data_IF_928680969514
#
_entry.id   IF_928680969514
#
_cell.length_a   1.000
_cell.length_b   1.000
_cell.length_c   1.000
_cell.angle_alpha   90.00
_cell.angle_beta   90.00
_cell.angle_gamma   90.00
#
_symmetry.space_group_name_H-M   'P 1'
#
loop_
_entity.id
_entity.type
_entity.pdbx_description
1 polymer ?
#
# COMPACT_ATOMS: atom_id res chain seq x y z
N UNK A 1 16.67 -26.98 21.01
CA UNK A 1 16.51 -25.39 21.19
C UNK A 1 17.86 -25.25 22.79
N UNK A 2 18.95 -24.49 22.12
CA UNK A 2 19.85 -24.63 22.91
C UNK A 2 20.15 -24.07 23.92
N UNK A 3 20.97 -24.21 25.40
CA UNK A 3 21.00 -23.41 26.07
C UNK A 3 21.32 -21.90 26.58
N UNK A 4 21.99 -21.84 24.99
CA UNK A 4 22.29 -20.42 24.77
C UNK A 4 20.93 -19.83 23.75
N UNK A 5 20.07 -20.30 23.36
CA UNK A 5 18.68 -20.07 22.87
C UNK A 5 17.62 -19.80 24.09
N UNK A 6 17.98 -20.34 25.25
CA UNK A 6 16.90 -20.41 26.56
C UNK A 6 17.37 -18.82 27.32
N UNK A 7 18.99 -19.19 27.41
CA UNK A 7 19.50 -18.11 28.03
C UNK A 7 19.24 -16.59 27.41
N UNK A 8 19.40 -16.79 25.89
CA UNK A 8 19.06 -15.30 24.92
C UNK A 8 17.65 -14.72 25.65
N UNK A 9 16.20 -16.01 25.23
CA UNK A 9 15.55 -15.81 25.70
C UNK A 9 15.02 -15.19 26.96
N UNK A 10 15.81 -15.53 27.90
CA UNK A 10 15.41 -14.47 29.61
C UNK A 10 16.23 -13.60 29.77
N UNK A 11 17.06 -13.23 28.43
CA UNK A 11 18.20 -11.87 29.10
C UNK A 11 17.24 -10.76 28.71
N UNK A 12 17.47 -9.95 29.00
CA UNK A 12 16.95 -8.55 28.48
C UNK A 12 15.84 -8.25 27.64
N UNK A 13 14.91 -8.95 28.67
CA UNK A 13 13.97 -9.21 28.36
C UNK A 13 13.00 -9.34 27.28
N UNK A 14 14.15 -10.44 26.07
CA UNK A 14 14.42 -10.92 25.00
C UNK A 14 12.55 -11.83 24.93
N UNK A 15 12.13 -12.56 25.34
CA UNK A 15 10.95 -13.18 25.31
C UNK A 15 10.08 -12.10 25.62
N UNK A 16 9.57 -11.29 26.25
CA UNK A 16 8.82 -10.36 26.85
C UNK A 16 8.71 -9.31 25.40
N UNK A 17 10.18 -8.90 24.98
CA UNK A 17 10.05 -7.98 23.71
C UNK A 17 9.30 -8.83 22.45
N UNK A 18 10.08 -9.92 22.48
CA UNK A 18 9.06 -10.88 21.37
C UNK A 18 7.78 -11.06 21.31
N UNK A 19 7.26 -10.66 22.76
CA UNK A 19 5.24 -10.98 23.03
C UNK A 19 5.11 -9.54 22.40
N UNK A 20 5.63 -8.23 22.53
CA UNK A 20 5.23 -7.29 22.81
C UNK A 20 5.64 -6.38 21.02
N UNK A 21 6.50 -6.59 20.74
CA UNK A 21 6.98 -6.40 19.34
C UNK A 21 6.00 -6.34 18.29
N UNK A 22 5.57 -7.39 17.90
CA UNK A 22 4.44 -7.46 16.75
C UNK A 22 3.39 -6.60 17.23
N UNK A 23 2.70 -6.41 18.72
CA UNK A 23 1.69 -5.70 18.75
C UNK A 23 1.74 -3.93 18.47
N UNK A 24 3.06 -4.02 19.05
CA UNK A 24 3.44 -2.37 18.80
C UNK A 24 3.74 -2.18 17.01
N UNK A 25 4.72 -3.10 16.65
CA UNK A 25 4.60 -3.03 14.89
C UNK A 25 3.55 -2.65 14.21
N UNK A 26 2.26 -3.76 14.58
CA UNK A 26 0.97 -3.17 14.27
C UNK A 26 0.45 -2.20 14.43
N UNK A 27 0.32 -1.73 15.79
CA UNK A 27 -0.21 -0.37 15.92
C UNK A 27 0.38 0.74 15.11
N UNK A 28 1.66 0.82 15.21
CA UNK A 28 2.57 1.80 14.37
C UNK A 28 2.51 1.45 12.85
N UNK A 29 2.13 0.30 12.04
CA UNK A 29 1.49 0.21 10.39
C UNK A 29 0.37 0.77 10.44
N UNK A 30 -0.72 0.86 11.37
CA UNK A 30 -1.77 0.65 10.99
C UNK A 30 -1.93 2.34 11.24
N UNK A 31 -1.67 2.99 12.19
CA UNK A 31 -0.91 4.45 12.17
C UNK A 31 -0.94 5.21 11.03
N UNK A 32 0.06 4.34 10.02
CA UNK A 32 0.83 5.05 9.26
C UNK A 32 -0.36 4.93 7.92
N UNK A 33 -0.76 3.48 7.65
CA UNK A 33 -1.60 3.04 6.70
C UNK A 33 -3.09 4.02 6.62
N UNK A 34 -3.64 4.36 8.08
CA UNK A 34 -4.73 5.26 8.01
C UNK A 34 -4.17 7.20 7.40
N UNK A 35 -2.61 7.40 7.93
CA UNK A 35 -2.54 8.38 7.90
C UNK A 35 -2.37 8.82 6.51
N UNK A 36 -1.70 7.65 5.60
CA UNK A 36 -1.28 7.95 4.02
C UNK A 36 -3.26 7.81 3.36
N UNK A 37 -3.98 7.12 3.83
CA UNK A 37 -5.23 6.60 3.51
C UNK A 37 -5.87 8.26 3.65
N UNK A 38 -6.05 8.57 4.69
CA UNK A 38 -6.50 10.31 4.92
C UNK A 38 -5.90 10.97 3.84
N UNK A 39 -4.14 11.39 3.65
CA UNK A 39 -3.57 12.02 2.67
C UNK A 39 -4.24 11.88 0.99
N UNK A 40 -4.80 10.65 1.04
CA UNK A 40 -5.12 9.89 -0.50
C UNK A 40 -6.51 10.36 -0.76
N UNK A 41 -7.16 10.36 0.33
CA UNK A 41 -8.79 10.46 0.16
C UNK A 41 -8.88 12.52 0.04
N UNK A 42 -8.30 12.94 0.99
CA UNK A 42 -7.87 14.66 0.45
C UNK A 42 -7.47 14.58 -0.37
N UNK A 43 -7.14 14.29 -1.81
CA UNK A 43 -6.93 14.76 -3.27
C UNK A 43 -8.29 14.93 -3.97
N UNK A 44 -9.02 13.43 -3.44
CA UNK A 44 -10.59 13.38 -3.97
C UNK A 44 -11.92 13.41 -3.21
N UNK A 45 -12.26 14.07 -2.00
CA UNK A 45 -13.06 13.74 -1.05
C UNK A 45 -14.34 13.67 -1.78
N UNK A 46 -14.66 13.96 -2.82
CA UNK A 46 -15.98 13.86 -3.55
C UNK A 46 -16.61 12.11 -3.43
N UNK A 47 -15.47 11.33 -3.45
CA UNK A 47 -15.47 10.19 -3.56
C UNK A 47 -15.82 9.44 -2.70
N UNK A 48 -15.57 9.95 -1.40
CA UNK A 48 -15.90 9.52 0.29
C UNK A 48 -16.66 9.89 0.55
N UNK A 49 -17.25 9.40 1.93
CA UNK A 49 -18.04 10.20 2.77
C UNK A 49 -17.20 10.88 3.58
N UNK A 50 -17.50 11.87 4.47
CA UNK A 50 -17.04 12.87 5.44
C UNK A 50 -16.14 12.16 6.50
N UNK A 51 -14.88 12.03 6.51
CA UNK A 51 -14.18 11.30 7.60
C UNK A 51 -14.31 10.06 7.52
N UNK A 52 -14.26 9.23 6.40
CA UNK A 52 -14.21 7.99 6.74
C UNK A 52 -13.37 7.14 7.79
N UNK A 53 -14.34 6.26 8.52
CA UNK A 53 -12.88 5.53 9.56
C UNK A 53 -12.57 3.70 8.62
N UNK A 54 -11.08 3.92 8.64
CA UNK A 54 -10.57 2.78 7.63
C UNK A 54 -11.04 1.32 8.29
N UNK A 55 -11.18 0.88 8.19
CA UNK A 55 -11.41 -1.01 8.05
C UNK A 55 -10.46 -1.75 7.92
N UNK A 56 -9.61 -1.68 9.39
CA UNK A 56 -8.05 -2.28 9.14
C UNK A 56 -8.12 -4.19 9.60
N UNK A 57 -7.05 -4.59 8.54
CA UNK A 57 -7.09 -5.68 8.31
C UNK A 57 -5.62 -6.29 8.37
N UNK A 58 -5.40 -7.23 8.93
CA UNK A 58 -4.14 -8.07 8.76
C UNK A 58 -4.04 -9.51 8.81
N UNK A 59 -3.09 -9.97 7.90
CA UNK A 59 -3.47 -11.81 8.00
C UNK A 59 -1.83 -12.28 8.18
N UNK A 60 -1.36 -13.00 8.97
CA UNK A 60 -0.41 -13.72 9.08
C UNK A 60 -0.20 -15.49 9.07
N UNK A 61 -0.24 -15.86 7.39
CA UNK A 61 -0.68 -17.17 7.03
C UNK A 61 -1.39 -17.04 5.50
N UNK A 62 -1.02 -18.20 4.94
CA UNK A 62 -0.43 -18.84 3.84
C UNK A 62 -0.21 -19.03 3.01
N UNK A 63 -0.60 -17.81 1.79
CA UNK A 63 -0.94 -17.96 -0.20
C UNK A 63 -0.08 -16.76 -0.58
N UNK A 64 0.12 -16.61 -2.21
CA UNK A 64 0.66 -16.12 -2.51
C UNK A 64 1.32 -14.47 -1.66
N UNK A 65 0.44 -14.12 -0.50
CA UNK A 65 1.20 -13.38 0.37
C UNK A 65 1.21 -13.58 1.70
N UNK A 66 2.98 -13.76 2.06
CA UNK A 66 3.44 -13.78 3.18
C UNK A 66 2.92 -13.40 4.68
N UNK A 67 2.32 -12.38 4.74
CA UNK A 67 1.86 -11.27 5.28
C UNK A 67 1.71 -9.89 4.85
N UNK A 68 -0.09 -9.33 5.47
CA UNK A 68 -0.25 -8.06 4.92
C UNK A 68 -0.47 -7.18 6.25
N UNK A 69 -0.59 -6.07 6.12
CA UNK A 69 -1.45 -5.04 6.64
C UNK A 69 -2.31 -4.03 5.76
N UNK A 70 -3.67 -3.52 6.06
CA UNK A 70 -4.01 -2.55 5.06
C UNK A 70 -5.38 -1.96 5.85
N UNK A 71 -5.70 -0.70 5.21
CA UNK A 71 -6.73 -0.13 5.71
C UNK A 71 -7.41 0.49 4.48
N UNK A 72 -8.84 -0.33 4.47
CA UNK A 72 -10.14 -0.25 4.00
C UNK A 72 -11.15 0.71 3.98
N UNK A 73 -11.15 1.55 2.71
CA UNK A 73 -12.45 2.91 2.56
C UNK A 73 -13.16 2.63 1.59
N UNK A 74 -14.49 2.09 1.95
CA UNK A 74 -15.86 2.69 1.00
C UNK A 74 -15.65 3.76 -0.20
N UNK A 75 -15.55 3.54 -1.28
CA UNK A 75 -15.82 4.80 -2.33
C UNK A 75 -17.36 5.36 -1.77
N UNK A 76 -17.85 6.10 -1.05
CA UNK A 76 -19.72 6.17 -0.86
C UNK A 76 -19.65 7.52 -1.03
N UNK A 77 -18.80 8.57 -1.04
CA UNK A 77 -19.11 9.79 -1.54
C UNK A 77 -19.80 10.20 -2.77
N UNK A 78 -20.62 11.49 -2.89
CA UNK A 78 -21.23 12.07 -4.15
C UNK A 78 -21.03 11.72 -5.34
N UNK A 79 -19.88 11.66 -5.72
CA UNK A 79 -18.73 11.22 -6.97
C UNK A 79 -18.55 9.63 -7.53
N UNK A 80 -18.59 8.97 -5.95
CA UNK A 80 -18.16 7.85 -6.15
C UNK A 80 -19.39 6.61 -7.36
N UNK A 81 -19.06 5.76 -7.81
CA UNK A 81 -20.18 4.43 -8.94
C UNK A 81 -20.41 4.29 -8.19
N UNK A 82 -21.67 4.73 -8.77
CA UNK A 82 -23.19 3.90 -7.77
C UNK A 82 -23.41 2.54 -9.08
N UNK A 83 -23.07 2.06 -9.76
CA UNK A 83 -22.72 1.10 -10.40
C UNK A 83 -22.10 -0.67 -9.87
N UNK A 84 -23.24 -1.56 -9.44
CA UNK A 84 -22.37 -2.59 -9.23
C UNK A 84 -22.19 -2.40 -7.56
N UNK A 85 -20.64 -3.54 -7.40
CA UNK A 85 -20.46 -3.82 -6.06
C UNK A 85 -19.56 -2.05 -5.51
N UNK A 86 -19.31 -1.71 -4.20
CA UNK A 86 -18.98 -0.76 -3.90
C UNK A 86 -17.77 -0.52 -4.58
N UNK A 87 -17.16 0.14 -4.75
CA UNK A 87 -15.58 0.40 -4.62
C UNK A 87 -14.67 0.04 -3.35
N UNK A 88 -13.51 0.30 -3.48
CA UNK A 88 -13.12 0.24 -2.41
C UNK A 88 -11.30 0.20 -2.43
N UNK A 89 -10.96 1.57 -1.64
CA UNK A 89 -9.28 1.95 -1.43
C UNK A 89 -9.13 1.11 -0.37
N UNK A 90 -8.33 0.93 -0.98
CA UNK A 90 -7.44 -0.16 -0.12
C UNK A 90 -5.77 0.20 0.17
N UNK A 91 -5.53 0.82 1.19
CA UNK A 91 -4.25 1.19 1.44
C UNK A 91 -3.35 -0.09 1.97
N UNK A 92 -2.28 -0.68 1.66
CA UNK A 92 -1.48 -1.58 1.74
C UNK A 92 0.08 -1.29 2.27
N UNK A 93 0.02 -2.26 3.00
CA UNK A 93 1.53 -3.13 3.02
C UNK A 93 1.51 -4.56 3.08
N UNK A 94 2.07 -5.00 1.83
CA UNK A 94 2.11 -6.14 1.66
C UNK A 94 3.51 -7.34 1.95
N UNK A 95 4.15 -7.99 2.16
CA UNK A 95 5.20 -9.00 2.33
C UNK A 95 4.96 -10.05 1.38
N UNK A 96 5.02 -10.21 -0.01
CA UNK A 96 4.91 -11.05 -1.11
C UNK A 96 6.26 -11.94 -1.58
N UNK A 97 6.26 -12.60 -2.27
CA UNK A 97 7.02 -13.07 -2.98
C UNK A 97 7.42 -12.59 -4.18
N UNK A 98 8.58 -11.77 -4.56
CA UNK A 98 8.87 -10.91 -5.75
C UNK A 98 8.49 -11.50 -6.63
N UNK A 99 8.58 -12.51 -7.00
CA UNK A 99 8.19 -13.41 -8.42
C UNK A 99 7.00 -12.93 -8.32
N UNK A 100 5.91 -12.93 -8.21
CA UNK A 100 4.64 -12.77 -8.08
C UNK A 100 4.34 -11.03 -8.57
N UNK A 101 5.14 -10.30 -8.34
CA UNK A 101 5.14 -8.94 -8.74
C UNK A 101 6.10 -8.78 -9.94
N UNK A 102 6.77 -9.47 -10.49
CA UNK A 102 8.14 -9.57 -11.52
C UNK A 102 9.38 -9.02 -10.96
N UNK A 103 9.63 -8.86 -9.85
CA UNK A 103 10.62 -8.39 -9.15
C UNK A 103 12.01 -9.21 -8.67
N UNK A 104 11.82 -10.07 -9.48
CA UNK A 104 13.28 -11.19 -9.15
C UNK A 104 14.81 -10.27 -8.56
N UNK A 105 14.76 -9.38 -8.94
CA UNK A 105 15.75 -8.36 -8.41
C UNK A 105 15.71 -8.12 -7.19
N UNK A 106 14.97 -8.59 -5.90
CA UNK A 106 14.88 -8.44 -4.98
C UNK A 106 15.40 -9.52 -4.18
N UNK A 107 15.79 -9.97 -3.00
CA UNK A 107 16.19 -10.67 -2.04
C UNK A 107 15.23 -10.68 -1.09
N UNK A 108 14.95 -12.02 -0.79
CA UNK A 108 13.49 -12.20 0.78
C UNK A 108 12.19 -11.74 0.03
N UNK A 109 11.54 -11.58 1.12
CA UNK A 109 10.46 -10.42 1.05
C UNK A 109 10.11 -9.23 0.21
N UNK A 110 9.69 -9.20 -1.28
CA UNK A 110 8.91 -7.97 -1.09
C UNK A 110 8.09 -7.43 -0.51
N UNK A 111 8.20 -6.15 0.26
CA UNK A 111 7.32 -4.77 0.54
C UNK A 111 6.76 -4.28 0.28
N UNK A 112 5.64 -4.38 -0.84
CA UNK A 112 5.07 -3.72 -1.54
C UNK A 112 4.08 -2.61 -0.54
N UNK A 113 4.69 -1.60 -0.45
CA UNK A 113 3.77 -0.45 0.04
C UNK A 113 2.87 0.20 -0.92
N UNK A 114 1.78 0.27 -0.70
CA UNK A 114 0.54 0.87 -1.91
C UNK A 114 -0.73 1.11 -1.81
N UNK A 115 -1.51 1.55 -3.19
CA UNK A 115 -3.13 1.18 -3.10
C UNK A 115 -3.30 0.43 -4.21
N UNK A 116 -4.66 0.31 -4.07
CA UNK A 116 -5.23 -0.07 -5.29
C UNK A 116 -6.84 0.30 -4.88
N UNK A 117 -7.60 0.06 -5.93
CA UNK A 117 -8.97 0.11 -6.15
C UNK A 117 -9.70 -1.25 -6.26
N UNK A 118 -10.58 -1.94 -5.40
CA UNK A 118 -10.81 -3.22 -5.34
C UNK A 118 -12.48 -2.70 -6.61
N UNK A 119 -12.94 -3.79 -6.69
CA UNK A 119 -13.84 -3.54 -7.70
C UNK A 119 -13.80 -2.67 -8.60
N UNK A 120 -12.71 -2.03 -8.95
CA UNK A 120 -12.62 -1.31 -10.59
C UNK A 120 -12.61 -2.01 -11.61
N UNK A 121 -13.44 -1.57 -12.37
CA UNK A 121 -13.31 -2.46 -14.04
C UNK A 121 -11.95 -2.38 -14.36
N UNK A 122 -11.56 -3.56 -14.74
CA UNK A 122 -10.02 -3.97 -15.24
C UNK A 122 -10.16 -2.67 -16.40
N UNK A 123 -10.97 -2.24 -17.22
CA UNK A 123 -10.64 -1.24 -18.53
C UNK A 123 -10.26 -0.03 -17.74
N UNK A 124 -10.59 0.07 -16.30
CA UNK A 124 -10.07 1.45 -15.80
C UNK A 124 -8.77 1.47 -15.16
N UNK A 125 -8.32 0.46 -14.94
CA UNK A 125 -7.33 0.30 -14.22
C UNK A 125 -6.34 0.17 -15.43
N UNK A 126 -6.09 -0.83 -16.45
CA UNK A 126 -5.65 -0.71 -17.42
C UNK A 126 -5.31 0.52 -17.94
N UNK A 127 -6.30 1.48 -17.97
CA UNK A 127 -5.52 2.57 -18.75
C UNK A 127 -4.96 3.66 -17.54
N UNK A 128 -5.32 3.23 -16.38
CA UNK A 128 -4.08 4.02 -15.13
C UNK A 128 -2.83 3.68 -15.50
N UNK A 129 -2.75 2.40 -15.34
CA UNK A 129 -1.37 1.74 -15.75
C UNK A 129 -0.83 1.55 -16.05
N UNK A 130 -1.11 1.85 -17.57
CA UNK A 130 -0.09 2.48 -18.86
C UNK A 130 -0.12 3.60 -18.62
N UNK A 131 -0.51 4.42 -17.93
CA UNK A 131 -0.28 6.11 -17.75
C UNK A 131 0.73 5.82 -16.89
N UNK A 132 0.65 5.18 -15.66
CA UNK A 132 1.55 5.10 -14.58
C UNK A 132 2.65 5.12 -15.12
N UNK A 133 3.26 3.94 -16.01
CA UNK A 133 4.49 3.81 -16.68
C UNK A 133 5.20 5.20 -17.50
N UNK A 134 4.34 5.95 -17.45
CA UNK A 134 5.04 7.47 -18.06
C UNK A 134 5.05 8.53 -16.96
N UNK A 135 4.40 8.64 -15.89
CA UNK A 135 3.94 9.84 -15.36
C UNK A 135 5.04 9.86 -14.35
N UNK A 136 5.21 11.35 -14.34
CA UNK A 136 6.09 11.81 -13.10
C UNK A 136 5.12 13.14 -12.25
N UNK A 137 5.32 12.72 -10.49
CA UNK A 137 5.23 13.92 -10.21
C UNK A 137 5.48 15.31 -10.56
N UNK A 138 5.01 16.52 -10.26
CA UNK A 138 4.68 17.57 -10.44
C UNK A 138 5.85 18.19 -9.30
N UNK A 139 6.12 17.84 -8.35
CA UNK A 139 6.99 18.23 -7.13
C UNK A 139 8.40 17.69 -7.36
N UNK A 140 9.04 18.80 -7.64
CA UNK A 140 10.71 18.52 -7.89
C UNK A 140 11.41 17.96 -6.44
N UNK A 141 10.71 18.01 -5.46
CA UNK A 141 11.59 16.90 -4.54
C UNK A 141 11.03 15.65 -4.65
N UNK A 142 9.77 15.39 -4.77
CA UNK A 142 9.18 14.21 -5.17
C UNK A 142 9.99 13.60 -6.09
N UNK A 143 10.06 14.32 -7.28
CA UNK A 143 10.38 14.03 -8.44
C UNK A 143 12.17 13.11 -8.21
N UNK A 144 12.99 14.29 -7.48
CA UNK A 144 14.47 14.01 -6.99
C UNK A 144 14.61 12.52 -6.44
N UNK A 145 13.57 12.35 -5.58
CA UNK A 145 13.37 11.74 -4.29
C UNK A 145 13.50 10.05 -5.15
N UNK A 146 12.72 10.24 -5.99
CA UNK A 146 11.98 9.07 -6.74
C UNK A 146 13.59 8.48 -7.47
N UNK A 147 13.89 9.72 -8.59
CA UNK A 147 14.99 9.35 -9.43
C UNK A 147 16.52 8.61 -8.69
N UNK A 148 16.64 9.43 -7.81
CA UNK A 148 17.85 8.63 -7.08
C UNK A 148 17.89 7.78 -6.29
N UNK A 149 16.22 7.18 -6.16
CA UNK A 149 15.72 5.70 -5.11
C UNK A 149 15.62 4.85 -5.93
N UNK A 150 15.38 4.41 -7.49
CA UNK A 150 14.43 3.57 -7.90
C UNK A 150 15.19 3.14 -9.39
N UNK A 151 15.66 3.73 -9.62
CA UNK A 151 16.11 3.88 -10.77
C UNK A 151 15.33 3.49 -12.33
N UNK A 152 14.41 3.09 -11.74
CA UNK A 152 12.78 3.26 -12.72
C UNK A 152 11.72 3.80 -12.40
N UNK A 153 10.54 3.64 -12.70
CA UNK A 153 9.13 4.51 -12.18
C UNK A 153 8.88 4.80 -11.29
N UNK A 154 8.45 5.92 -11.03
CA UNK A 154 7.86 6.59 -9.34
C UNK A 154 7.09 5.51 -8.50
N UNK A 155 6.29 4.84 -9.16
CA UNK A 155 5.40 3.62 -9.11
C UNK A 155 5.50 2.81 -9.85
N UNK A 156 5.16 1.67 -8.97
CA UNK A 156 4.92 0.38 -10.13
C UNK A 156 3.32 -0.12 -10.45
N UNK A 157 3.11 -0.74 -10.96
CA UNK A 157 1.89 -0.81 -11.59
C UNK A 157 1.40 -2.69 -11.85
N UNK A 158 1.33 -3.35 -11.08
CA UNK A 158 1.13 -5.03 -11.09
C UNK A 158 -0.57 -5.15 -11.37
N UNK A 159 -0.90 -6.27 -11.99
CA UNK A 159 -2.07 -7.30 -11.81
C UNK A 159 -1.49 -7.88 -10.90
N UNK A 160 -2.62 -7.79 -9.64
CA UNK A 160 -2.76 -8.43 -8.74
C UNK A 160 -3.15 -10.15 -8.62
N UNK A 161 -1.86 -10.78 -7.98
CA UNK A 161 -1.56 -11.87 -7.42
C UNK A 161 -3.20 -12.33 -6.88
N UNK A 162 -4.07 -11.94 -6.70
CA UNK A 162 -5.47 -12.47 -6.24
C UNK A 162 -6.33 -12.16 -7.13
N UNK A 163 -6.00 -11.38 -8.51
CA UNK A 163 -6.79 -11.00 -9.58
C UNK A 163 -8.24 -9.76 -9.32
N UNK A 164 -8.34 -9.24 -10.76
CA UNK A 164 -9.68 -8.01 -10.34
C UNK A 164 -9.21 -6.65 -9.50
N UNK A 165 -7.86 -6.21 -9.59
CA UNK A 165 -7.30 -4.35 -9.10
C UNK A 165 -5.76 -4.59 -9.91
N UNK A 166 -5.42 -3.48 -9.98
CA UNK A 166 -4.33 -2.89 -10.61
C UNK A 166 -3.80 -2.88 -8.96
N UNK A 167 -2.69 -3.61 -8.46
CA UNK A 167 -1.92 -2.74 -7.62
C UNK A 167 -0.42 -1.21 -7.34
N UNK A 168 -0.65 -0.18 -7.20
CA UNK A 168 0.24 0.57 -7.37
C UNK A 168 1.05 0.84 -5.83
N UNK A 169 2.33 0.18 -6.22
CA UNK A 169 3.15 0.39 -5.54
C UNK A 169 4.94 0.84 -5.30
N UNK A 170 5.50 0.89 -4.24
CA UNK A 170 6.73 0.37 -4.38
C UNK A 170 7.35 -0.28 -3.28
N UNK A 171 8.56 -0.90 -3.27
CA UNK A 171 9.08 -1.59 -2.23
C UNK A 171 9.59 -0.73 -1.06
N UNK A 172 9.62 -0.84 -0.32
CA UNK A 172 10.03 -0.21 1.21
C UNK A 172 10.74 -1.18 1.88
N UNK A 173 11.69 -0.47 2.51
CA UNK A 173 12.63 -0.53 3.88
C UNK A 173 12.85 -0.40 5.29
N UNK A 174 12.28 1.09 4.89
CA UNK A 174 12.71 2.14 5.99
C UNK A 174 11.15 2.43 6.32
N UNK A 175 10.29 3.19 7.25
CA UNK A 175 9.91 4.16 8.11
C UNK A 175 9.85 5.15 7.15
N UNK A 176 10.89 5.93 7.15
CA UNK A 176 11.37 6.98 6.18
C UNK A 176 10.66 6.92 4.47
N UNK A 177 11.23 5.31 4.06
CA UNK A 177 10.66 5.49 2.49
C UNK A 177 9.04 5.39 2.48
N UNK A 178 8.41 4.45 3.47
CA UNK A 178 7.06 4.80 3.75
C UNK A 178 6.77 6.15 3.58
N UNK A 179 6.62 7.13 4.65
CA UNK A 179 6.63 8.58 4.22
C UNK A 179 6.80 9.55 3.28
N UNK A 180 8.03 8.92 2.37
CA UNK A 180 8.12 9.24 1.54
C UNK A 180 7.39 8.70 0.09
N UNK A 181 6.91 7.34 0.02
CA UNK A 181 6.15 6.86 -0.50
C UNK A 181 4.67 7.30 -0.54
N UNK A 182 4.41 8.06 0.66
CA UNK A 182 2.90 8.22 1.05
C UNK A 182 2.76 9.19 -0.13
N UNK A 183 3.14 10.41 -0.32
CA UNK A 183 3.59 11.75 -0.72
C UNK A 183 3.57 11.73 -2.67
N UNK A 184 3.94 10.38 -2.96
CA UNK A 184 3.70 9.70 -4.33
C UNK A 184 2.60 8.98 -5.00
N UNK A 185 1.78 8.44 -3.93
CA UNK A 185 0.94 7.69 -3.29
C UNK A 185 -0.31 8.65 -3.56
N UNK A 186 -0.42 9.80 -3.07
CA UNK A 186 -1.06 11.16 -3.02
C UNK A 186 -1.27 11.53 -4.44
N UNK A 187 -0.10 12.09 -4.54
CA UNK A 187 -0.11 13.01 -5.93
C UNK A 187 -0.45 11.83 -6.80
N UNK A 188 -0.43 10.66 -7.05
CA UNK A 188 -0.85 9.95 -7.93
C UNK A 188 -2.46 9.48 -8.31
N UNK A 189 -2.55 9.24 -6.77
CA UNK A 189 -4.12 9.20 -6.81
C UNK A 189 -4.87 10.49 -7.11
N UNK A 190 -4.19 12.06 -6.75
CA UNK A 190 -4.55 13.33 -7.12
C UNK A 190 -4.55 13.68 -8.45
N UNK A 191 -3.67 12.84 -9.70
CA UNK A 191 -3.91 13.06 -11.25
C UNK A 191 -5.13 12.36 -11.55
N UNK A 192 -5.06 11.12 -11.40
CA UNK A 192 -5.90 9.69 -11.62
C UNK A 192 -7.01 9.31 -10.69
N UNK A 193 -7.38 10.05 -9.53
CA UNK A 193 -8.30 9.68 -9.06
C UNK A 193 -9.55 10.05 -9.92
N UNK A 194 -9.86 11.05 -11.01
CA UNK A 194 -11.25 11.44 -11.25
C UNK A 194 -11.69 10.31 -12.53
N UNK A 195 -10.66 9.63 -12.74
CA UNK A 195 -11.08 8.27 -13.38
C UNK A 195 -11.49 7.11 -13.13
N UNK A 196 -12.06 7.50 -11.58
CA UNK A 196 -12.77 6.53 -10.75
C UNK A 196 -14.49 7.17 -10.30
N UNK A 197 -14.77 7.95 -10.99
CA UNK A 197 -15.79 8.81 -10.42
C UNK A 197 -16.91 8.18 -11.35
N UNK A 198 -18.22 8.40 -11.58
CA UNK A 198 -19.59 8.36 -11.82
C UNK A 198 -19.26 8.72 -13.39
N UNK A 199 -19.08 8.09 -14.84
CA UNK A 199 -19.17 8.34 -15.90
C UNK A 199 -20.31 8.44 -16.36
#
# INVERSE_FOLDING_TARGET
MTDEFLTGGLRNDRYLKALRLPDQFEEDIFAKLRNVGRQIIDQHPDLFEPNPDGDDNYRRSSSHTLAFARTEYPMTGEKAPNSGDTRILNVHLYWVSPAEYDRTDIDGALRAFGYKIKNCPEDVDDRIASKTRSWQPDSEDVTRRIVEQTRDWPLRATENAFGGSTDFYRHVSSAEEIDQTAEVLAAHFAEFGDRYVIS
#
